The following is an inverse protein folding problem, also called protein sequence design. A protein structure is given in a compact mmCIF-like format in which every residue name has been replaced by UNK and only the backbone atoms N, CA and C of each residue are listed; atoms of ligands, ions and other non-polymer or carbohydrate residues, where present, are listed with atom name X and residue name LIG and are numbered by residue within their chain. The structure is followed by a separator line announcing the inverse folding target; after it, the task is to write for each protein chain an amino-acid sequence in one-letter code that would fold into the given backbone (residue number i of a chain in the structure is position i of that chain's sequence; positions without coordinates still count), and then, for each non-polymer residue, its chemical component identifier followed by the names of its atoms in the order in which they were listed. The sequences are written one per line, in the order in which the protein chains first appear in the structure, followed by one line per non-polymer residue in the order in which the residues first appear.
data_IF_970113123589
#
_entry.id   IF_970113123589
#
_cell.length_a   1.000
_cell.length_b   1.000
_cell.length_c   1.000
_cell.angle_alpha   90.00
_cell.angle_beta   90.00
_cell.angle_gamma   90.00
#
_symmetry.space_group_name_H-M   'P 1'
#
loop_
_entity.id
_entity.type
_entity.pdbx_description
1 polymer ?
#
# COMPACT_ATOMS: atom_id res chain seq x y z
N UNK A 1 9.46 3.71 -26.57
CA UNK A 1 8.22 3.21 -26.48
C UNK A 1 8.10 3.12 -25.44
N UNK A 2 6.97 3.43 -24.82
CA UNK A 2 6.55 3.13 -23.37
C UNK A 2 5.37 2.18 -23.68
N UNK A 3 5.66 0.68 -23.19
CA UNK A 3 4.90 0.22 -23.01
C UNK A 3 3.45 0.35 -21.63
N UNK A 4 3.04 1.64 -21.83
CA UNK A 4 2.04 1.68 -20.52
C UNK A 4 1.09 0.06 -20.53
N UNK A 5 1.84 -0.90 -19.99
CA UNK A 5 0.75 -2.32 -19.52
C UNK A 5 0.12 -1.06 -18.24
N UNK A 6 -1.35 -1.45 -18.61
CA UNK A 6 -2.31 -0.63 -18.17
C UNK A 6 -2.68 -2.18 -16.54
N UNK A 7 -1.79 -2.31 -15.93
CA UNK A 7 -1.80 -3.11 -15.14
C UNK A 7 -2.74 -2.19 -13.72
N UNK A 8 -3.92 -3.10 -13.60
CA UNK A 8 -4.92 -2.26 -12.69
C UNK A 8 -3.75 -3.08 -11.29
N UNK A 9 -3.69 -2.05 -10.45
CA UNK A 9 -3.75 -2.24 -8.74
C UNK A 9 -4.96 -2.47 -8.39
N UNK A 10 -5.31 -4.32 -7.51
CA UNK A 10 -6.12 -4.60 -6.71
C UNK A 10 -5.71 -4.34 -5.45
N UNK A 11 -7.17 -3.47 -5.08
CA UNK A 11 -7.38 -3.64 -3.57
C UNK A 11 -8.62 -4.60 -3.09
N UNK A 12 -7.82 -5.75 -2.92
CA UNK A 12 -8.78 -6.92 -2.81
C UNK A 12 -9.64 -6.66 -1.33
N UNK A 13 -10.79 -7.83 -1.25
CA UNK A 13 -11.73 -7.63 0.31
C UNK A 13 -10.46 -7.72 1.35
N UNK A 14 -9.29 -8.60 1.29
CA UNK A 14 -8.76 -8.81 2.24
C UNK A 14 -7.88 -7.88 2.68
N UNK A 15 -7.06 -6.64 1.68
CA UNK A 15 -6.54 -5.16 2.05
C UNK A 15 -7.57 -4.63 2.78
N UNK A 16 -8.66 -4.59 2.33
CA UNK A 16 -10.11 -3.87 2.55
C UNK A 16 -10.42 -3.88 4.04
N UNK A 17 -10.74 -5.42 4.33
CA UNK A 17 -11.12 -5.93 5.57
C UNK A 17 -9.58 -4.95 6.56
N UNK A 18 -8.19 -6.11 6.65
CA UNK A 18 -7.28 -5.35 7.25
C UNK A 18 -7.33 -3.98 7.24
N UNK A 19 -7.62 -3.21 6.27
CA UNK A 19 -7.35 -1.37 6.75
C UNK A 19 -8.55 -1.18 7.91
N UNK A 20 -9.77 -1.90 7.65
CA UNK A 20 -10.98 -1.47 8.38
C UNK A 20 -10.69 -2.02 9.87
N UNK A 21 -9.76 -2.97 10.23
CA UNK A 21 -9.76 -3.17 11.34
C UNK A 21 -9.29 -2.47 12.17
N UNK A 22 -8.16 -1.59 11.48
CA UNK A 22 -7.09 -1.02 12.24
C UNK A 22 -8.18 0.42 13.15
N UNK A 23 -7.46 0.92 13.98
CA UNK A 23 -8.40 2.04 15.10
C UNK A 23 -8.14 3.07 13.96
N UNK A 24 -8.82 3.91 13.87
CA UNK A 24 -9.42 5.45 13.55
C UNK A 24 -8.22 6.19 12.74
N UNK A 25 -7.37 6.32 13.53
CA UNK A 25 -5.85 6.86 13.21
C UNK A 25 -5.14 6.58 12.43
N UNK A 26 -4.88 4.95 13.04
CA UNK A 26 -3.99 4.24 11.83
C UNK A 26 -4.32 4.09 10.49
N UNK A 27 -5.46 3.11 10.65
CA UNK A 27 -6.15 3.58 9.31
C UNK A 27 -6.11 4.69 8.28
N UNK A 28 -6.42 6.01 8.87
CA UNK A 28 -6.53 6.95 7.82
C UNK A 28 -4.77 7.27 7.55
N UNK A 29 -3.45 7.50 8.73
CA UNK A 29 -2.71 7.61 8.19
C UNK A 29 -2.03 6.05 7.50
N UNK A 30 -2.23 5.17 7.71
CA UNK A 30 -1.58 3.99 6.72
C UNK A 30 -2.39 3.93 5.26
N UNK A 31 -3.86 4.38 5.23
CA UNK A 31 -4.17 4.67 3.91
C UNK A 31 -3.64 5.83 3.26
N UNK A 32 -2.95 7.23 4.11
CA UNK A 32 -2.13 8.32 2.92
C UNK A 32 -1.63 7.74 2.85
N UNK A 33 -0.82 7.21 3.62
CA UNK A 33 0.56 6.65 3.03
C UNK A 33 0.87 5.67 1.92
N UNK A 34 -0.21 4.98 2.02
CA UNK A 34 -0.42 4.06 0.63
C UNK A 34 -1.25 4.54 -0.82
N UNK A 35 -1.68 5.90 -0.65
CA UNK A 35 -2.44 6.98 -1.60
C UNK A 35 -1.04 7.42 -1.69
N UNK A 36 -0.29 8.21 -1.44
CA UNK A 36 0.82 8.88 -1.37
C UNK A 36 1.92 8.14 -2.25
N UNK A 37 2.45 6.92 -1.91
CA UNK A 37 3.34 6.25 -2.40
C UNK A 37 2.66 6.04 -3.78
N UNK A 38 1.09 4.98 -4.16
CA UNK A 38 1.04 4.82 -4.77
C UNK A 38 0.39 5.68 -6.63
N UNK A 39 0.22 7.28 -6.05
CA UNK A 39 -0.52 8.17 -7.16
C UNK A 39 1.11 8.64 -7.24
N UNK A 40 1.57 8.96 -5.97
CA UNK A 40 2.78 9.74 -6.39
C UNK A 40 4.22 9.39 -6.20
N UNK A 41 4.07 8.46 -5.74
CA UNK A 41 5.61 7.96 -5.74
C UNK A 41 6.58 8.28 -4.76
N UNK A 42 5.75 8.44 -3.58
CA UNK A 42 6.40 9.02 -2.73
C UNK A 42 7.23 7.89 -1.59
N UNK A 43 8.36 8.08 -0.50
CA UNK A 43 8.44 7.06 0.04
C UNK A 43 7.85 7.23 1.31
N UNK A 44 6.87 6.38 1.91
CA UNK A 44 6.24 6.49 3.10
C UNK A 44 6.94 6.53 4.20
N UNK A 45 7.79 6.29 3.93
CA UNK A 45 8.92 5.82 5.26
C UNK A 45 9.57 6.96 6.13
N UNK A 46 9.57 8.11 5.45
CA UNK A 46 9.62 9.34 6.09
C UNK A 46 8.94 9.61 6.81
N UNK A 47 7.36 9.35 6.75
CA UNK A 47 5.88 10.08 7.22
C UNK A 47 5.80 8.96 8.40
N UNK A 48 6.28 7.94 8.64
CA UNK A 48 4.94 7.11 9.11
C UNK A 48 6.02 6.92 10.79
N UNK A 49 5.93 6.53 11.93
CA UNK A 49 6.78 5.66 13.33
C UNK A 49 7.05 4.16 12.55
N UNK A 50 8.02 3.76 13.84
CA UNK A 50 8.10 2.36 13.40
C UNK A 50 7.05 1.73 13.52
N UNK A 51 5.85 1.36 14.74
CA UNK A 51 4.65 0.77 14.41
C UNK A 51 4.30 0.82 13.28
N UNK A 52 3.61 2.37 12.63
CA UNK A 52 3.39 2.91 11.27
C UNK A 52 3.48 1.73 10.48
N UNK A 53 5.26 1.92 10.09
CA UNK A 53 6.01 1.20 8.95
C UNK A 53 5.39 -0.36 9.30
N UNK A 54 5.07 -1.14 10.39
CA UNK A 54 4.77 -2.25 10.17
C UNK A 54 3.96 -2.40 10.04
N UNK A 55 2.75 -2.19 10.21
CA UNK A 55 1.07 -1.94 9.81
C UNK A 55 1.43 -1.53 7.97
N UNK A 56 1.97 -0.61 7.55
CA UNK A 56 1.75 0.17 6.38
C UNK A 56 2.58 -1.33 5.58
N UNK A 57 3.41 -2.17 6.02
CA UNK A 57 4.33 -3.09 5.28
C UNK A 57 3.44 -4.35 4.91
N UNK A 58 2.27 -4.67 6.41
CA UNK A 58 1.54 -5.68 6.13
C UNK A 58 0.42 -5.47 5.18
N UNK A 59 0.08 -4.24 5.15
CA UNK A 59 -0.92 -4.18 3.86
C UNK A 59 -0.34 -4.11 2.54
N UNK A 60 0.94 -3.61 2.50
CA UNK A 60 1.51 -3.45 1.04
C UNK A 60 1.72 -5.22 0.82
N UNK A 61 2.54 -5.88 1.65
CA UNK A 61 2.38 -7.02 1.40
C UNK A 61 1.30 -7.80 0.87
N UNK A 62 0.23 -7.57 1.07
CA UNK A 62 -1.35 -7.94 1.52
C UNK A 62 -1.39 -6.99 -0.39
N UNK A 63 -1.00 -5.98 -0.87
CA UNK A 63 -1.21 -5.94 -2.36
C UNK A 63 -0.18 -6.18 -3.11
N UNK A 64 0.65 -6.27 -2.81
CA UNK A 64 1.62 -6.97 -3.85
C UNK A 64 1.40 -8.70 -4.27
N UNK A 65 1.37 -9.34 -3.20
CA UNK A 65 0.57 -10.73 -3.27
C UNK A 65 -0.85 -11.03 -3.87
N UNK A 66 -1.36 -10.09 -4.10
CA UNK A 66 -2.66 -9.84 -4.75
C UNK A 66 -2.19 -9.57 -6.13
N UNK A 67 -1.73 -8.73 -6.18
CA UNK A 67 -1.17 -8.12 -7.44
C UNK A 67 -0.19 -8.95 -7.97
N UNK A 68 0.74 -9.77 -8.30
CA UNK A 68 1.85 -10.42 -8.69
C UNK A 68 3.00 -9.87 -9.50
N UNK A 69 2.31 -8.70 -10.60
CA UNK A 69 3.02 -7.83 -11.57
C UNK A 69 3.25 -6.82 -10.76
N UNK A 70 3.13 -6.79 -9.52
CA UNK A 70 4.32 -5.52 -8.66
C UNK A 70 5.07 -5.90 -8.16
N UNK A 71 5.97 -7.25 -8.27
CA UNK A 71 7.03 -8.15 -7.55
C UNK A 71 8.16 -7.52 -7.88
N UNK A 72 8.48 -6.31 -8.94
CA UNK A 72 9.51 -6.14 -10.00
C UNK A 72 10.34 -4.30 -9.44
N UNK A 73 9.56 -3.48 -8.70
CA UNK A 73 10.41 -2.61 -8.07
C UNK A 73 10.98 -2.28 -6.99
N UNK A 74 12.08 -2.77 -6.79
CA UNK A 74 13.19 -2.51 -5.43
C UNK A 74 14.53 -1.85 -6.08
#
# INVERSE_FOLDING_TARGET
MFYAMNESIVFSNRVLKSLQSMPCRERRLISQALTNELLLGEDPAKSLTPFQSILYTMIRFYIQKDNPHLEGGA
#
